data_IF_676135294252
#
_entry.id   IF_676135294252
#
_cell.length_a   1.000
_cell.length_b   1.000
_cell.length_c   1.000
_cell.angle_alpha   90.00
_cell.angle_beta   90.00
_cell.angle_gamma   90.00
#
_symmetry.space_group_name_H-M   'P 1'
#
loop_
_entity.id
_entity.type
_entity.pdbx_description
1 polymer ?
#
# COMPACT_ATOMS: atom_id res chain seq x y z
N UNK A 1 33.40 12.26 20.39
CA UNK A 1 33.02 11.68 18.85
C UNK A 1 31.63 10.96 18.81
N UNK A 2 30.67 11.58 18.08
CA UNK A 2 29.12 11.25 18.20
C UNK A 2 29.19 10.30 16.99
N UNK A 3 28.90 8.79 17.67
CA UNK A 3 28.32 7.38 16.92
C UNK A 3 27.20 8.00 16.30
N UNK A 4 27.19 8.51 14.67
CA UNK A 4 25.83 8.70 13.93
C UNK A 4 24.94 7.51 14.63
N UNK A 5 23.30 8.09 14.75
CA UNK A 5 22.72 6.88 14.89
C UNK A 5 22.53 5.62 13.68
N UNK A 6 22.55 4.72 14.14
CA UNK A 6 21.87 3.39 12.92
C UNK A 6 20.99 3.85 12.21
N UNK A 7 20.87 3.98 10.63
CA UNK A 7 20.42 4.54 9.80
C UNK A 7 18.76 3.77 10.15
N UNK A 8 17.73 5.02 10.46
CA UNK A 8 16.40 4.05 10.36
C UNK A 8 16.15 3.06 9.42
N UNK A 9 15.47 2.01 9.96
CA UNK A 9 15.38 0.98 9.24
C UNK A 9 13.93 1.24 8.40
N UNK A 10 14.07 0.96 7.33
CA UNK A 10 12.50 1.58 6.36
C UNK A 10 11.45 0.72 6.34
N UNK A 11 10.31 0.99 6.65
CA UNK A 11 9.21 0.48 6.65
C UNK A 11 7.90 0.70 6.04
N UNK A 12 6.97 -0.19 6.02
CA UNK A 12 5.69 -0.18 6.00
C UNK A 12 4.56 0.57 7.06
N UNK A 13 4.28 1.31 6.72
CA UNK A 13 3.00 1.72 7.76
C UNK A 13 1.86 2.10 7.05
N UNK A 14 0.63 1.36 7.58
CA UNK A 14 -0.51 1.14 7.36
C UNK A 14 -1.38 2.38 7.92
N UNK A 15 -2.33 2.90 7.04
CA UNK A 15 -3.06 4.06 7.82
C UNK A 15 -4.25 3.95 7.48
N UNK A 16 -5.14 3.84 8.29
CA UNK A 16 -6.39 4.13 8.70
C UNK A 16 -7.38 5.12 8.44
N UNK A 17 -7.68 5.99 7.01
CA UNK A 17 -7.84 7.43 6.96
C UNK A 17 -9.25 7.75 7.00
N UNK A 18 -9.90 8.11 7.51
CA UNK A 18 -11.17 8.71 8.09
C UNK A 18 -11.61 10.18 7.85
N UNK A 19 -12.56 10.25 7.67
CA UNK A 19 -13.38 11.65 7.24
C UNK A 19 -13.13 12.58 8.09
N UNK A 20 -12.78 14.09 7.79
CA UNK A 20 -13.07 15.10 8.93
C UNK A 20 -14.46 15.33 10.03
N UNK A 21 -15.21 14.85 9.11
CA UNK A 21 -16.65 14.80 9.62
C UNK A 21 -16.78 13.51 10.08
N UNK A 22 -16.55 12.61 9.90
CA UNK A 22 -16.22 10.96 10.56
C UNK A 22 -16.35 11.07 12.03
N UNK A 23 -16.59 9.52 12.40
CA UNK A 23 -15.82 8.98 13.61
C UNK A 23 -15.33 7.63 13.60
N UNK A 24 -14.02 7.65 14.29
CA UNK A 24 -13.05 6.58 14.10
C UNK A 24 -13.49 5.57 14.11
N UNK A 25 -14.17 4.53 13.18
CA UNK A 25 -14.15 3.07 13.59
C UNK A 25 -13.12 2.06 14.09
N UNK A 26 -12.53 2.19 15.25
CA UNK A 26 -11.73 1.70 15.61
C UNK A 26 -11.05 -0.07 14.96
N UNK A 27 -12.23 -0.39 15.68
CA UNK A 27 -12.89 -1.72 14.86
C UNK A 27 -11.76 -2.49 13.50
N UNK A 28 -11.32 -1.34 12.75
CA UNK A 28 -10.90 -1.60 11.84
C UNK A 28 -9.65 -1.85 11.60
N UNK A 29 -8.98 -1.09 12.48
CA UNK A 29 -7.21 -1.85 12.54
C UNK A 29 -7.06 -2.92 12.74
N UNK A 30 -7.78 -4.06 13.32
CA UNK A 30 -7.12 -5.48 13.58
C UNK A 30 -7.26 -6.52 12.31
N UNK A 31 -8.67 -5.89 11.83
CA UNK A 31 -8.35 -6.43 10.08
C UNK A 31 -7.51 -6.22 9.10
N UNK A 32 -7.12 -4.45 9.27
CA UNK A 32 -5.88 -3.69 8.35
C UNK A 32 -5.02 -4.70 8.82
N UNK A 33 -4.88 -4.56 10.06
CA UNK A 33 -3.22 -5.35 10.41
C UNK A 33 -2.92 -6.92 10.00
N UNK A 34 -4.32 -7.62 9.93
CA UNK A 34 -4.40 -8.77 9.61
C UNK A 34 -4.49 -9.34 8.43
N UNK A 35 -4.68 -8.76 7.35
CA UNK A 35 -4.35 -8.20 6.05
C UNK A 35 -2.75 -7.88 5.57
N UNK A 36 -2.69 -7.02 6.24
CA UNK A 36 -0.96 -6.85 6.04
C UNK A 36 0.26 -7.36 6.50
N UNK A 37 0.00 -8.28 7.66
CA UNK A 37 0.48 -9.59 7.92
C UNK A 37 0.44 -10.61 7.05
N UNK A 38 -0.69 -10.71 6.54
CA UNK A 38 -0.87 -12.28 5.13
C UNK A 38 0.07 -11.14 3.92
N UNK A 39 0.08 -10.19 3.60
CA UNK A 39 0.75 -9.68 2.82
C UNK A 39 2.28 -9.69 2.80
N UNK A 40 2.68 -9.28 3.76
CA UNK A 40 4.08 -9.32 4.46
C UNK A 40 4.35 -10.53 4.44
N UNK A 41 3.68 -11.89 4.57
CA UNK A 41 4.12 -13.40 4.74
C UNK A 41 3.82 -14.04 3.14
N UNK A 42 3.26 -13.42 2.06
CA UNK A 42 3.02 -13.60 1.24
C UNK A 42 4.72 -13.02 0.35
N UNK A 43 4.61 -11.68 0.20
CA UNK A 43 6.15 -11.56 0.08
C UNK A 43 7.56 -12.42 0.46
N UNK A 44 7.41 -12.47 1.80
CA UNK A 44 8.47 -13.87 2.05
C UNK A 44 8.39 -14.71 1.52
N UNK A 45 7.47 -15.50 1.52
CA UNK A 45 7.50 -16.76 0.89
C UNK A 45 8.15 -16.64 -0.58
N UNK A 46 7.24 -15.43 -1.38
CA UNK A 46 7.91 -15.16 -2.75
C UNK A 46 9.05 -14.92 -2.78
N UNK A 47 9.96 -14.75 -1.84
CA UNK A 47 11.58 -13.82 -2.15
C UNK A 47 12.21 -14.77 -1.36
N UNK A 48 11.83 -15.90 -0.82
CA UNK A 48 12.70 -16.64 -0.22
C UNK A 48 12.76 -16.42 1.37
N UNK A 49 12.49 -15.86 2.42
CA UNK A 49 11.74 -15.36 3.46
C UNK A 49 12.53 -14.29 3.56
N UNK A 50 12.70 -13.14 2.45
CA UNK A 50 12.88 -11.38 2.65
C UNK A 50 11.78 -11.23 2.66
N UNK A 51 11.47 -10.25 3.83
CA UNK A 51 10.26 -9.68 3.15
C UNK A 51 10.57 -7.75 3.96
N UNK A 52 9.78 -7.19 3.96
CA UNK A 52 9.47 -5.90 4.61
C UNK A 52 9.49 -5.51 5.12
N UNK A 53 10.22 -4.57 6.67
CA UNK A 53 9.39 -4.12 8.16
C UNK A 53 7.89 -3.69 7.99
N UNK A 54 6.72 -4.22 8.89
CA UNK A 54 5.95 -3.51 9.29
C UNK A 54 5.72 -3.28 10.16
N UNK A 55 5.05 -2.18 10.67
CA UNK A 55 4.32 -1.66 11.67
C UNK A 55 3.26 -1.60 11.74
N UNK A 56 2.34 -1.38 12.76
CA UNK A 56 0.67 -1.41 13.14
C UNK A 56 0.50 -0.31 12.32
N UNK A 57 -1.15 -0.59 11.93
CA UNK A 57 -2.23 0.62 11.66
C UNK A 57 -1.98 1.73 12.55
N UNK A 58 -2.04 2.51 11.36
CA UNK A 58 -2.48 4.23 12.47
C UNK A 58 -3.90 4.90 12.08
N UNK A 59 -4.40 5.18 13.07
CA UNK A 59 -5.38 5.82 12.40
C UNK A 59 -5.42 7.92 12.40
N UNK A 60 -5.69 8.46 11.31
CA UNK A 60 -5.02 9.34 10.57
C UNK A 60 -6.91 10.22 10.45
N UNK A 61 -7.09 10.89 10.81
CA UNK A 61 -7.84 12.15 10.54
C UNK A 61 -7.62 12.51 9.21
N UNK A 62 -8.29 12.71 8.31
CA UNK A 62 -7.99 13.34 7.45
C UNK A 62 -8.76 14.97 7.30
N UNK A 63 -8.22 16.12 6.57
CA UNK A 63 -8.28 17.04 6.74
C UNK A 63 -9.81 17.48 5.93
N UNK A 64 -10.07 16.30 4.89
CA UNK A 64 -11.38 16.59 4.13
C UNK A 64 -12.60 15.98 4.72
N UNK A 65 -14.14 16.34 4.21
CA UNK A 65 -15.21 16.21 4.80
C UNK A 65 -15.34 14.51 3.54
N UNK A 66 -16.35 13.95 3.94
CA UNK A 66 -16.91 12.43 3.43
C UNK A 66 -17.15 12.77 1.88
N UNK A 67 -17.84 14.25 1.55
CA UNK A 67 -18.18 14.44 0.42
C UNK A 67 -16.85 14.73 -0.41
N UNK A 68 -15.97 15.00 -0.43
CA UNK A 68 -15.21 15.18 -1.31
C UNK A 68 -13.99 13.96 -1.43
N UNK A 69 -14.17 13.42 -0.84
CA UNK A 69 -14.05 11.76 -1.56
C UNK A 69 -15.51 11.52 -2.21
N UNK A 70 -16.37 11.91 -2.92
CA UNK A 70 -17.22 11.17 -3.53
C UNK A 70 -17.08 12.16 -4.66
N UNK A 71 -16.64 13.57 -4.56
CA UNK A 71 -17.06 14.29 -5.61
C UNK A 71 -15.85 14.51 -6.48
N UNK A 72 -14.48 13.96 -6.23
CA UNK A 72 -13.35 14.15 -7.34
C UNK A 72 -12.94 13.22 -7.66
N UNK A 73 -13.72 12.04 -7.55
CA UNK A 73 -13.13 10.56 -7.68
C UNK A 73 -12.94 9.78 -9.20
N UNK A 74 -13.19 10.13 -10.60
CA UNK A 74 -13.02 9.78 -11.65
C UNK A 74 -12.00 10.00 -12.18
N UNK A 75 -11.03 9.86 -11.46
CA UNK A 75 -9.13 9.98 -12.25
C UNK A 75 -8.58 9.31 -10.61
N UNK A 76 -7.24 8.96 -10.91
CA UNK A 76 -6.30 8.84 -9.29
C UNK A 76 -5.90 9.74 -9.03
N UNK A 77 -6.34 11.10 -9.38
CA UNK A 77 -5.80 12.30 -8.73
C UNK A 77 -6.38 12.41 -7.50
N UNK A 78 -7.94 12.17 -7.14
CA UNK A 78 -8.31 12.35 -5.89
C UNK A 78 -8.17 11.80 -5.18
N UNK A 79 -7.71 10.55 -4.69
CA UNK A 79 -7.26 9.58 -3.80
C UNK A 79 -6.09 9.95 -3.40
N UNK A 80 -5.14 10.08 -4.38
CA UNK A 80 -3.73 10.48 -4.06
C UNK A 80 -3.73 11.64 -3.10
N UNK A 81 -4.60 12.74 -3.52
CA UNK A 81 -4.72 14.13 -2.59
C UNK A 81 -4.76 13.83 -0.96
N UNK A 82 -5.64 12.80 -0.87
CA UNK A 82 -6.23 12.31 0.61
C UNK A 82 -4.99 11.43 1.06
N UNK A 83 -4.32 10.52 0.62
CA UNK A 83 -3.04 9.83 1.08
C UNK A 83 -2.25 10.74 1.14
N UNK A 84 -1.85 11.71 0.68
CA UNK A 84 -0.56 12.85 0.57
C UNK A 84 -0.76 13.76 2.00
N UNK A 85 -1.97 14.21 2.35
CA UNK A 85 -3.04 15.00 3.50
C UNK A 85 -2.62 13.93 5.31
N UNK A 86 -2.91 13.02 4.86
CA UNK A 86 -2.73 11.58 5.76
C UNK A 86 -1.47 11.31 6.44
N UNK A 87 -0.93 10.70 5.08
CA UNK A 87 0.99 11.05 5.19
C UNK A 87 1.23 12.28 6.18
N UNK A 88 0.68 13.69 6.33
CA UNK A 88 1.79 14.87 6.39
C UNK A 88 1.13 15.21 7.99
N UNK A 89 -0.74 14.75 8.00
CA UNK A 89 -0.73 14.41 9.40
C UNK A 89 -0.03 13.58 10.47
N UNK A 90 0.41 12.73 9.74
CA UNK A 90 0.78 11.65 10.39
C UNK A 90 2.62 11.90 10.82
N UNK A 91 3.14 12.73 10.69
CA UNK A 91 4.84 13.22 10.74
C UNK A 91 5.54 11.62 10.03
N UNK A 92 5.00 11.09 8.92
CA UNK A 92 5.26 10.46 7.83
C UNK A 92 6.42 11.22 7.38
N UNK A 93 7.69 10.42 7.53
CA UNK A 93 8.86 10.38 6.78
C UNK A 93 8.93 9.53 5.05
N UNK A 94 8.57 10.00 4.39
CA UNK A 94 8.34 9.69 3.16
C UNK A 94 9.72 8.84 2.63
N UNK A 95 10.84 9.22 2.85
CA UNK A 95 12.08 9.16 2.39
C UNK A 95 12.38 7.85 3.35
N UNK A 96 11.46 6.83 3.96
CA UNK A 96 12.08 6.15 4.80
C UNK A 96 10.81 5.45 5.18
N UNK A 97 9.82 5.49 4.50
CA UNK A 97 8.45 4.94 4.70
C UNK A 97 7.61 5.13 3.43
N UNK A 98 7.03 3.61 3.59
CA UNK A 98 5.75 3.42 2.52
C UNK A 98 4.32 3.56 3.24
N UNK A 99 3.32 4.72 2.86
CA UNK A 99 2.38 4.84 3.43
C UNK A 99 1.47 3.82 2.81
N UNK A 100 0.86 3.18 2.96
CA UNK A 100 -0.41 2.41 2.99
C UNK A 100 -1.78 3.13 3.26
N UNK A 101 -2.70 3.74 2.58
CA UNK A 101 -3.99 4.25 2.78
C UNK A 101 -5.15 3.55 2.46
N UNK A 102 -6.12 3.13 4.08
CA UNK A 102 -7.37 2.50 3.71
C UNK A 102 -8.38 3.66 3.86
N UNK A 103 -9.11 4.45 2.86
CA UNK A 103 -9.49 5.45 3.10
C UNK A 103 -11.17 4.50 3.24
N UNK A 104 -11.95 5.68 4.53
CA UNK A 104 -13.11 5.16 5.00
C UNK A 104 -14.34 5.99 3.68
N UNK A 105 -15.25 5.52 3.38
CA UNK A 105 -16.39 6.05 2.64
C UNK A 105 -16.11 6.19 1.12
N UNK A 106 -14.52 5.85 0.95
CA UNK A 106 -14.41 5.90 -0.84
C UNK A 106 -15.09 4.72 -1.66
N UNK A 107 -16.54 5.14 -1.67
CA UNK A 107 -17.50 4.43 -2.76
C UNK A 107 -16.72 4.58 -4.62
N UNK A 108 -16.01 3.76 -4.97
CA UNK A 108 -15.50 4.16 -6.63
C UNK A 108 -16.71 3.61 -7.36
N UNK A 109 -17.92 4.06 -7.44
CA UNK A 109 -19.35 3.21 -7.58
C UNK A 109 -19.15 3.79 -8.94
N UNK A 110 -18.86 4.76 -9.56
CA UNK A 110 -19.08 5.50 -10.59
C UNK A 110 -17.17 4.97 -11.97
N UNK A 111 -16.49 4.72 -11.53
CA UNK A 111 -14.97 4.81 -11.77
C UNK A 111 -14.01 3.60 -11.70
N UNK A 112 -15.03 2.68 -11.42
CA UNK A 112 -14.31 1.31 -11.76
C UNK A 112 -12.93 1.07 -10.83
N UNK A 113 -11.98 1.97 -10.11
CA UNK A 113 -10.72 1.58 -9.74
C UNK A 113 -10.85 1.29 -8.39
N UNK A 114 -10.41 0.40 -7.47
CA UNK A 114 -10.05 -0.18 -6.47
C UNK A 114 -8.89 0.27 -5.84
N UNK A 115 -7.87 0.56 -6.06
CA UNK A 115 -7.03 1.14 -5.48
C UNK A 115 -5.96 2.18 -6.26
N UNK A 116 -4.66 2.51 -6.04
CA UNK A 116 -3.71 3.32 -6.16
C UNK A 116 -2.39 3.45 -5.97
N UNK A 117 -1.54 3.20 -6.57
CA UNK A 117 -0.10 2.74 -6.28
C UNK A 117 0.78 3.22 -7.18
N UNK A 118 1.92 4.35 -6.49
CA UNK A 118 2.83 5.24 -6.64
C UNK A 118 4.21 4.99 -6.14
N UNK A 119 5.23 5.61 -6.53
CA UNK A 119 6.39 5.42 -5.41
C UNK A 119 6.48 5.95 -4.24
N UNK A 120 6.55 5.24 -3.19
CA UNK A 120 6.14 4.79 -1.88
C UNK A 120 4.74 5.00 -0.91
N UNK A 121 3.94 5.36 -2.36
CA UNK A 121 2.52 5.27 -1.39
C UNK A 121 1.64 4.59 -1.84
N UNK A 122 0.72 3.87 -1.42
CA UNK A 122 -0.18 2.91 -2.06
C UNK A 122 -1.90 3.28 -1.38
N UNK A 123 -3.18 3.00 -1.76
CA UNK A 123 -4.17 3.38 -1.09
C UNK A 123 -5.10 1.89 -1.92
N UNK A 124 -5.77 2.02 -0.82
CA UNK A 124 -6.72 1.14 -0.98
C UNK A 124 -8.32 1.80 -0.82
N UNK A 125 -9.13 1.33 -1.38
CA UNK A 125 -10.68 1.90 -0.88
C UNK A 125 -11.70 1.27 -0.47
N UNK A 126 -12.04 1.79 0.52
CA UNK A 126 -13.35 1.25 1.00
C UNK A 126 -14.38 -0.29 0.83
N UNK A 127 -14.36 0.13 -0.09
CA UNK A 127 -14.97 -1.34 -1.01
C UNK A 127 -13.91 -2.50 -1.31
N UNK A 128 -12.66 -1.93 -0.88
CA UNK A 128 -11.83 -2.92 -0.94
C UNK A 128 -11.61 -3.74 0.55
N UNK A 129 -11.91 -3.20 1.59
CA UNK A 129 -11.47 -3.28 2.21
C UNK A 129 -12.25 -3.57 3.58
N UNK A 130 -13.44 -3.39 3.23
CA UNK A 130 -14.64 -3.43 4.28
C UNK A 130 -14.90 -4.78 4.30
N UNK A 131 -14.47 -5.66 3.40
CA UNK A 131 -14.75 -7.34 3.31
C UNK A 131 -13.86 -8.10 4.66
N UNK A 132 -12.97 -7.08 5.27
CA UNK A 132 -12.15 -7.75 6.41
C UNK A 132 -12.94 -7.80 7.55
N UNK A 133 -13.82 -7.32 7.70
CA UNK A 133 -15.06 -7.18 8.75
C UNK A 133 -15.66 -7.97 8.75
N UNK A 134 -16.05 -8.88 9.56
CA UNK A 134 -16.41 -10.10 9.27
C UNK A 134 -18.34 -9.80 9.87
N UNK A 135 -18.77 -8.84 9.69
CA UNK A 135 -20.24 -8.28 9.79
C UNK A 135 -20.71 -7.50 8.88
N UNK A 136 -19.77 -7.00 7.92
CA UNK A 136 -20.46 -6.57 6.87
C UNK A 136 -21.10 -6.91 5.72
N UNK A 137 -22.37 -6.90 5.50
CA UNK A 137 -23.24 -7.93 4.80
C UNK A 137 -23.23 -7.16 3.50
N UNK A 138 -21.93 -8.13 2.72
CA UNK A 138 -21.64 -7.77 1.38
C UNK A 138 -22.20 -9.54 0.34
N UNK A 139 -23.00 -8.71 -0.74
CA UNK A 139 -23.44 -10.33 -0.89
C UNK A 139 -22.32 -11.04 -1.91
N UNK A 140 -21.29 -11.65 -1.71
CA UNK A 140 -20.95 -12.23 -2.72
C UNK A 140 -21.62 -13.24 -3.81
N UNK A 141 -22.23 -12.71 -4.96
CA UNK A 141 -23.12 -13.37 -5.63
C UNK A 141 -22.62 -14.47 -6.43
N UNK A 142 -21.59 -14.62 -6.51
CA UNK A 142 -20.21 -15.89 -6.83
C UNK A 142 -19.73 -16.45 -6.23
N UNK A 143 -19.97 -16.31 -4.58
CA UNK A 143 -19.02 -17.18 -3.71
C UNK A 143 -17.55 -17.55 -3.93
N UNK A 144 -17.13 -16.57 -4.25
CA UNK A 144 -15.32 -16.10 -3.93
C UNK A 144 -15.06 -15.50 -2.75
N UNK A 145 -14.72 -16.76 -2.06
CA UNK A 145 -14.37 -15.52 -0.60
C UNK A 145 -13.58 -14.51 -1.03
N UNK A 146 -14.01 -13.23 -1.07
CA UNK A 146 -13.87 -11.50 -0.97
C UNK A 146 -12.83 -11.51 -0.17
N UNK A 147 -12.51 -12.27 1.06
CA UNK A 147 -11.43 -11.55 1.79
C UNK A 147 -9.85 -12.16 1.62
N UNK A 148 -9.92 -12.79 0.44
CA UNK A 148 -8.93 -12.93 -0.29
C UNK A 148 -8.43 -12.35 -1.69
N UNK A 149 -9.68 -11.49 -2.39
CA UNK A 149 -9.45 -10.71 -3.03
C UNK A 149 -9.02 -9.53 -3.03
N UNK A 150 -9.59 -8.81 -1.71
CA UNK A 150 -8.41 -7.49 -0.88
C UNK A 150 -7.50 -8.18 -0.86
N UNK A 151 -6.71 -8.99 0.02
CA UNK A 151 -5.29 -9.05 -0.11
C UNK A 151 -4.40 -8.75 -1.07
N UNK A 152 -4.92 -9.62 -2.43
CA UNK A 152 -4.49 -9.52 -3.42
C UNK A 152 -4.06 -7.90 -4.19
N UNK A 153 -5.70 -7.49 -3.81
CA UNK A 153 -5.13 -5.74 -4.15
C UNK A 153 -4.14 -5.04 -3.27
N UNK A 154 -4.79 -5.15 -2.10
CA UNK A 154 -3.12 -4.46 -0.82
C UNK A 154 -2.15 -4.78 -1.36
N UNK A 155 -2.02 -6.05 -2.31
CA UNK A 155 -0.29 -6.88 -2.62
C UNK A 155 0.09 -5.84 -3.43
N UNK A 156 -0.82 -5.93 -4.72
CA UNK A 156 -1.15 -4.92 -5.92
C UNK A 156 -0.16 -3.95 -5.69
N UNK A 157 -0.87 -3.14 -5.09
CA UNK A 157 -1.01 -1.37 -4.56
C UNK A 157 0.43 -1.32 -4.05
N UNK A 158 0.51 -2.35 -3.05
CA UNK A 158 1.94 -1.78 -2.06
C UNK A 158 3.35 -2.08 -3.15
N UNK A 159 3.06 -3.11 -4.53
CA UNK A 159 4.15 -3.70 -5.08
C UNK A 159 4.44 -1.92 -6.05
N UNK A 160 3.41 -1.13 -6.41
CA UNK A 160 3.93 -0.45 -6.77
C UNK A 160 4.44 0.98 -6.13
N UNK A 161 4.35 0.75 -5.02
CA UNK A 161 4.58 1.80 -3.68
C UNK A 161 6.34 1.10 -3.87
N UNK A 162 5.99 -0.20 -3.56
CA UNK A 162 7.84 -0.69 -4.15
C UNK A 162 8.56 -0.67 -5.12
N UNK A 163 7.69 -0.16 -6.29
CA UNK A 163 8.55 0.26 -7.75
C UNK A 163 8.14 -0.97 -8.81
N UNK A 164 7.72 -1.81 -8.59
CA UNK A 164 6.95 -2.68 -10.23
C UNK A 164 5.92 -1.45 -11.16
N UNK A 165 6.12 -2.37 -11.87
CA UNK A 165 5.26 -1.04 -13.47
C UNK A 165 4.73 -2.48 -13.21
N UNK A 166 3.25 -1.75 -13.59
CA UNK A 166 2.00 -2.94 -14.25
C UNK A 166 2.76 -3.68 -15.81
N UNK A 167 3.62 -3.97 -15.93
CA UNK A 167 4.34 -3.83 -17.68
C UNK A 167 4.57 -5.31 -18.26
N UNK A 168 3.73 -6.38 -17.61
CA UNK A 168 3.49 -7.72 -18.21
C UNK A 168 2.35 -8.25 -17.96
N UNK A 169 1.28 -8.66 -18.97
CA UNK A 169 0.43 -9.50 -18.90
C UNK A 169 -0.06 -11.00 -19.30
N UNK A 170 1.41 -11.55 -18.48
CA UNK A 170 1.44 -12.71 -17.94
C UNK A 170 0.95 -13.45 -16.73
N UNK A 171 -0.50 -14.26 -17.23
CA UNK A 171 -0.80 -14.92 -16.10
C UNK A 171 -0.04 -15.73 -15.24
N UNK A 172 0.06 -15.96 -14.23
CA UNK A 172 -0.86 -15.29 -12.95
C UNK A 172 0.05 -14.11 -11.93
N UNK A 173 0.57 -13.39 -12.86
CA UNK A 173 1.53 -12.43 -12.63
C UNK A 173 1.13 -10.82 -11.02
N UNK A 174 1.43 -10.77 -10.22
CA UNK A 174 0.99 -9.88 -9.32
C UNK A 174 0.50 -8.67 -9.79
N UNK A 175 1.28 -8.06 -10.59
CA UNK A 175 1.36 -6.76 -11.21
C UNK A 175 0.41 -6.90 -13.06
N UNK A 176 -0.18 -8.07 -12.89
CA UNK A 176 -0.63 -8.24 -14.66
C UNK A 176 -2.48 -8.43 -13.62
N UNK A 177 -2.90 -6.94 -14.90
CA UNK A 177 -4.11 -6.66 -14.76
C UNK A 177 -5.28 -7.44 -15.05
N UNK A 178 -5.18 -8.68 -14.33
CA UNK A 178 -6.57 -10.00 -14.47
C UNK A 178 -6.97 -9.94 -13.39
N UNK A 179 -8.28 -10.09 -13.65
CA UNK A 179 -9.48 -10.15 -13.01
C UNK A 179 -8.81 -10.93 -11.34
N UNK A 180 -9.21 -9.89 -10.43
CA UNK A 180 -9.12 -9.66 -8.73
C UNK A 180 -9.64 -10.62 -7.89
N UNK A 181 -10.09 -11.70 -8.52
CA UNK A 181 -10.80 -13.21 -8.23
C UNK A 181 -10.12 -14.35 -7.72
N UNK A 182 -8.67 -14.19 -8.34
CA UNK A 182 -7.57 -14.98 -8.31
C UNK A 182 -6.91 -15.07 -6.54
N UNK A 183 -6.83 -16.16 -6.12
CA UNK A 183 -6.43 -16.41 -4.37
C UNK A 183 -4.97 -15.59 -4.79
N UNK A 184 -4.49 -14.90 -3.89
CA UNK A 184 -3.26 -14.33 -3.94
C UNK A 184 -2.28 -15.28 -3.72
N UNK A 185 -2.50 -16.68 -3.34
CA UNK A 185 -1.44 -18.06 -2.99
C UNK A 185 -0.99 -18.44 -4.47
N UNK A 186 -2.25 -18.14 -5.71
CA UNK A 186 -2.18 -18.40 -6.68
C UNK A 186 -1.40 -17.67 -7.53
N UNK A 187 -0.82 -15.99 -7.35
CA UNK A 187 -0.26 -15.00 -7.81
C UNK A 187 1.15 -15.37 -7.70
N UNK A 188 2.14 -14.87 -8.93
CA UNK A 188 3.41 -14.92 -8.86
C UNK A 188 4.09 -13.81 -8.85
N UNK A 189 5.28 -13.54 -8.64
CA UNK A 189 5.94 -12.95 -8.85
C UNK A 189 6.93 -13.17 -9.99
N UNK A 190 7.44 -12.43 -11.00
CA UNK A 190 7.85 -12.62 -11.91
C UNK A 190 9.13 -12.43 -11.80
N UNK A 191 10.30 -13.16 -12.63
CA UNK A 191 11.60 -12.99 -12.29
C UNK A 191 11.88 -11.41 -12.65
N UNK A 192 11.28 -10.74 -13.26
CA UNK A 192 11.76 -9.04 -13.26
C UNK A 192 11.49 -8.48 -12.05
N UNK A 193 10.55 -8.93 -11.45
CA UNK A 193 9.15 -8.09 -10.36
C UNK A 193 10.32 -8.50 -8.88
N UNK A 194 10.97 -9.60 -8.51
CA UNK A 194 11.48 -10.46 -7.59
C UNK A 194 13.02 -9.79 -7.69
N UNK A 195 13.53 -9.17 -9.21
CA UNK A 195 14.68 -8.78 -9.49
C UNK A 195 14.59 -7.53 -8.86
N UNK A 196 13.51 -6.62 -8.96
CA UNK A 196 13.62 -5.42 -8.28
C UNK A 196 13.39 -5.25 -6.54
N UNK A 197 12.39 -6.11 -6.44
CA UNK A 197 12.20 -6.27 -4.79
C UNK A 197 13.39 -6.46 -4.36
N UNK A 198 14.30 -7.44 -4.80
CA UNK A 198 15.35 -8.26 -3.78
C UNK A 198 16.55 -7.06 -3.86
N UNK A 199 16.33 -5.85 -4.70
CA UNK A 199 17.33 -4.70 -4.28
C UNK A 199 16.65 -3.40 -3.90
N UNK A 200 15.36 -3.31 -3.72
CA UNK A 200 14.34 -2.31 -3.06
C UNK A 200 14.69 -2.35 -1.66
N UNK A 201 15.25 -0.92 -0.96
CA UNK A 201 15.82 -1.13 -0.14
C UNK A 201 15.03 -1.37 1.42
N UNK A 202 13.35 -1.64 1.06
CA UNK A 202 12.54 -2.31 2.20
C UNK A 202 13.08 -3.47 2.28
N UNK A 203 13.10 -4.14 1.54
CA UNK A 203 13.93 -6.01 1.65
C UNK A 203 15.20 -5.90 2.03
N UNK A 204 15.98 -5.32 2.04
CA UNK A 204 17.22 -5.60 1.88
C UNK A 204 17.87 -5.02 3.74
N UNK A 205 18.54 -5.73 4.11
CA UNK A 205 18.85 -5.23 5.50
C UNK A 205 19.68 -4.06 5.00
N UNK A 206 19.42 -2.89 5.58
CA UNK A 206 19.96 -1.16 5.27
C UNK A 206 21.50 -1.44 5.37
N UNK A 207 21.99 -2.23 6.53
CA UNK A 207 23.83 -2.55 6.50
C UNK A 207 24.47 -3.58 5.54
N UNK A 208 23.56 -4.26 5.18
CA UNK A 208 24.07 -5.37 4.10
C UNK A 208 24.30 -4.26 2.92
N UNK A 209 23.15 -3.57 2.64
CA UNK A 209 23.10 -2.20 1.29
C UNK A 209 24.18 -1.02 1.78
N UNK A 210 24.35 -0.57 2.92
CA UNK A 210 25.32 0.13 2.88
C UNK A 210 26.69 -0.47 2.82
N UNK A 211 27.60 -1.89 3.37
CA UNK A 211 28.47 -2.39 3.11
C UNK A 211 28.98 -2.86 2.00
N UNK A 212 27.61 -3.49 1.05
CA UNK A 212 28.33 -3.82 0.00
C UNK A 212 27.63 -2.62 -1.48
N UNK A 213 27.36 -1.51 -1.12
CA UNK A 213 27.26 -0.89 -2.39
C UNK A 213 27.72 0.61 -1.33
N UNK A 214 28.60 0.86 -1.95
CA UNK A 214 29.39 2.03 -2.32
C UNK A 214 28.48 2.95 -2.47
N UNK A 215 28.48 4.04 -2.00
CA UNK A 215 27.54 5.13 -1.77
C UNK A 215 27.95 5.69 -3.42
N UNK A 216 27.16 5.39 -4.15
CA UNK A 216 27.23 6.21 -5.46
C UNK A 216 25.67 7.50 -5.16
N UNK A 217 26.73 8.26 -3.76
CA UNK A 217 25.64 9.80 -4.23
C UNK A 217 24.80 10.70 -4.72
N UNK A 218 24.16 9.29 -5.80
CA UNK A 218 23.33 9.95 -6.74
C UNK A 218 22.29 9.58 -6.43
N UNK A 219 21.55 8.36 -6.20
CA UNK A 219 20.09 8.14 -5.50
C UNK A 219 19.82 9.66 -4.97
N UNK A 220 19.36 10.31 -5.70
CA UNK A 220 18.20 11.45 -5.47
C UNK A 220 16.43 10.30 -5.59
N UNK A 221 16.56 10.69 -3.98
CA UNK A 221 15.16 10.42 -3.82
C UNK A 221 14.20 11.83 -4.35
N UNK A 222 13.40 11.33 -5.96
CA UNK A 222 12.82 12.19 -6.46
C UNK A 222 12.25 13.44 -5.74
N UNK A 223 12.09 14.51 -5.96
CA UNK A 223 11.88 15.93 -5.37
C UNK A 223 10.60 15.95 -5.84
N UNK A 224 9.65 15.69 -5.37
CA UNK A 224 8.04 15.50 -5.64
C UNK A 224 8.08 17.15 -5.83
N UNK A 225 7.48 17.87 -6.60
CA UNK A 225 6.57 19.08 -7.17
C UNK A 225 5.23 18.55 -6.74
N UNK A 226 4.30 18.87 -5.95
CA UNK A 226 3.23 18.66 -5.67
C UNK A 226 2.46 20.27 -7.01
N UNK A 227 1.84 19.82 -8.14
CA UNK A 227 1.61 21.18 -8.87
C UNK A 227 0.45 21.88 -7.67
N UNK A 228 0.93 23.30 -7.36
CA UNK A 228 -0.21 23.72 -7.13
C UNK A 228 -1.17 24.04 -7.78
N UNK A 229 -2.54 24.23 -8.14
CA UNK A 229 -3.63 25.21 -8.39
C UNK A 229 -4.57 25.18 -7.74
#
# INVERSE_FOLDING_TARGET
MLVPDPPAMLKVVPLYVYPNDGVAKLQYLQPINYAMRIVQGWYAGKLQGKTFSLEDARVVKSAHNLDFYQYKNCGEFGSWEVLADAVRSSNILLDQTIAIGFIEGWEPSNCGGQGGGGSNMAEISSWAWDDFIPDTPYPSNDGTDFAHYSIQVVAHELGHAFGLGGDQWEDPCLMGHRNSNDDINECILNTSERRILLNNPFFTDVLSFILNGKLDRSFRVGRFRVPYS
#
